data_IF_517261074658
#
_entry.id   IF_517261074658
#
_cell.length_a   1.000
_cell.length_b   1.000
_cell.length_c   1.000
_cell.angle_alpha   90.00
_cell.angle_beta   90.00
_cell.angle_gamma   90.00
#
_symmetry.space_group_name_H-M   'P 1'
#
loop_
_entity.id
_entity.type
_entity.pdbx_description
1 polymer ?
#
# COMPACT_ATOMS: atom_id res chain seq x y z
N UNK A 1 -10.61 -7.89 -14.68
CA UNK A 1 -10.36 -7.07 -13.69
C UNK A 1 -10.30 -7.87 -12.39
N UNK A 2 -9.08 -8.23 -11.62
CA UNK A 2 -8.78 -8.69 -10.68
C UNK A 2 -8.94 -8.58 -9.29
N UNK A 3 -10.07 -9.36 -8.69
CA UNK A 3 -10.75 -9.04 -7.59
C UNK A 3 -9.62 -9.13 -6.54
N UNK A 4 -8.54 -10.17 -6.48
CA UNK A 4 -7.94 -10.36 -5.45
C UNK A 4 -6.61 -9.43 -5.26
N UNK A 5 -6.40 -8.69 -6.26
CA UNK A 5 -5.64 -7.53 -6.27
C UNK A 5 -5.98 -6.46 -5.89
N UNK A 6 -7.63 -6.34 -6.70
CA UNK A 6 -8.62 -5.09 -5.79
C UNK A 6 -8.64 -4.76 -4.45
N UNK A 7 -8.50 -6.14 -3.69
CA UNK A 7 -8.96 -6.48 -2.33
C UNK A 7 -7.23 -6.14 -1.47
N UNK A 8 -6.67 -6.50 -2.28
CA UNK A 8 -5.21 -5.93 -1.75
C UNK A 8 -4.84 -4.41 -1.61
N UNK A 9 -5.14 -4.24 -3.23
CA UNK A 9 -5.05 -2.70 -3.19
C UNK A 9 -5.90 -1.91 -2.08
N UNK A 10 -6.72 -2.06 -2.05
CA UNK A 10 -7.76 -1.63 -0.80
C UNK A 10 -7.13 -1.56 0.70
N UNK A 11 -6.94 -2.63 0.97
CA UNK A 11 -6.06 -3.13 2.41
C UNK A 11 -4.83 -2.50 2.74
N UNK A 12 -4.12 -2.48 1.65
CA UNK A 12 -2.88 -1.57 1.92
C UNK A 12 -2.83 -0.22 1.47
N UNK A 13 -4.20 0.53 0.96
CA UNK A 13 -4.20 1.58 1.26
C UNK A 13 -4.65 2.49 2.49
N UNK A 14 -5.70 1.19 2.92
CA UNK A 14 -6.25 1.54 4.31
C UNK A 14 -5.46 1.30 5.14
N UNK A 15 -4.41 0.32 5.16
CA UNK A 15 -3.69 0.71 6.24
C UNK A 15 -2.60 1.27 6.48
N UNK A 16 -1.78 2.25 5.24
CA UNK A 16 -1.48 2.91 4.54
C UNK A 16 -1.82 4.15 5.49
N UNK A 17 -2.81 4.71 4.95
CA UNK A 17 -3.82 5.60 5.90
C UNK A 17 -3.50 5.73 7.53
N UNK A 18 -4.03 4.66 7.73
CA UNK A 18 -4.03 4.81 9.43
C UNK A 18 -2.86 4.80 9.94
N UNK A 19 -1.81 4.00 9.38
CA UNK A 19 -0.47 4.02 9.93
C UNK A 19 0.27 5.58 9.40
N UNK A 20 -0.07 6.18 8.70
CA UNK A 20 0.18 7.67 8.34
C UNK A 20 -0.61 9.03 9.08
N UNK A 21 -1.07 8.51 9.36
CA UNK A 21 -1.98 9.24 10.60
C UNK A 21 -1.78 8.87 11.74
N UNK A 22 -1.25 7.67 12.48
CA UNK A 22 -0.60 7.43 13.61
C UNK A 22 0.86 8.23 13.83
N UNK A 23 1.55 7.65 12.69
CA UNK A 23 2.97 8.89 12.28
C UNK A 23 2.62 9.98 12.62
N UNK A 24 2.11 10.69 11.72
CA UNK A 24 1.98 12.24 12.08
C UNK A 24 1.17 12.61 13.38
N UNK A 25 0.87 11.97 14.18
CA UNK A 25 0.15 12.67 15.59
C UNK A 25 0.49 12.16 16.64
N UNK A 26 0.63 10.58 16.58
CA UNK A 26 1.48 10.19 18.07
C UNK A 26 2.79 9.56 17.60
N UNK A 27 3.78 9.07 16.83
CA UNK A 27 4.50 8.94 16.80
C UNK A 27 5.92 9.48 16.32
N UNK A 28 5.19 11.01 16.04
CA UNK A 28 6.23 12.19 16.28
C UNK A 28 6.66 12.66 17.15
N UNK A 29 6.26 12.33 18.36
CA UNK A 29 6.41 12.72 19.87
C UNK A 29 7.17 11.70 20.09
N UNK A 30 7.27 10.45 19.70
CA UNK A 30 7.85 8.90 20.28
C UNK A 30 9.16 8.34 19.73
N UNK A 31 9.22 9.13 18.32
CA UNK A 31 10.58 8.28 17.65
C UNK A 31 11.28 9.67 17.24
N UNK A 32 12.52 9.04 17.19
CA UNK A 32 13.45 10.02 16.71
C UNK A 32 13.28 10.69 15.22
N UNK A 33 13.93 11.53 14.88
CA UNK A 33 13.80 12.03 13.50
C UNK A 33 14.35 11.00 12.24
N UNK A 34 15.06 9.89 12.58
CA UNK A 34 15.60 9.45 11.66
C UNK A 34 14.74 7.63 11.77
N UNK A 35 14.26 7.71 12.84
CA UNK A 35 12.95 6.42 12.69
C UNK A 35 11.72 7.23 12.52
N UNK A 36 11.30 8.29 12.55
CA UNK A 36 10.01 8.35 11.85
C UNK A 36 10.44 8.70 10.40
N UNK A 37 11.51 9.37 9.72
CA UNK A 37 11.83 9.48 8.15
C UNK A 37 11.77 8.09 7.79
N UNK A 38 12.25 6.67 8.58
CA UNK A 38 12.09 5.14 8.22
C UNK A 38 10.74 4.69 8.50
N UNK A 39 10.03 5.07 9.43
CA UNK A 39 8.53 4.76 9.22
C UNK A 39 7.51 5.54 8.25
N UNK A 40 7.73 6.53 7.79
CA UNK A 40 7.21 7.53 6.59
C UNK A 40 7.53 6.95 5.40
N UNK A 41 9.04 6.40 4.99
CA UNK A 41 9.07 5.37 4.12
C UNK A 41 8.70 4.05 3.99
N UNK A 42 8.46 3.44 4.68
CA UNK A 42 7.59 1.97 5.23
C UNK A 42 5.97 2.37 4.61
N UNK A 43 5.60 3.52 5.48
CA UNK A 43 4.35 3.64 4.68
C UNK A 43 3.81 4.22 3.78
N UNK A 44 4.66 5.26 2.61
CA UNK A 44 4.71 5.65 1.20
C UNK A 44 5.09 4.34 0.47
N UNK A 45 5.92 3.17 0.84
CA UNK A 45 5.79 1.93 0.45
C UNK A 45 4.49 0.85 -0.11
N UNK A 46 3.77 1.20 0.82
CA UNK A 46 2.58 0.55 1.39
C UNK A 46 1.27 1.66 0.92
N UNK A 47 1.91 2.75 0.46
CA UNK A 47 0.91 3.33 -0.86
C UNK A 47 1.15 3.36 -2.24
N UNK A 48 2.39 2.90 -2.64
CA UNK A 48 3.27 2.14 -3.64
C UNK A 48 2.33 1.36 -4.30
N UNK A 49 2.60 0.16 -2.85
CA UNK A 49 1.81 -1.17 -3.28
C UNK A 49 0.38 -1.12 -4.08
N UNK A 50 -0.60 -0.45 -2.95
CA UNK A 50 -2.03 0.01 -3.33
C UNK A 50 -1.77 0.35 -4.35
N UNK A 51 -1.09 1.66 -5.09
CA UNK A 51 -1.52 1.86 -6.71
C UNK A 51 -1.22 1.09 -7.88
N UNK A 52 -0.11 0.11 -7.70
CA UNK A 52 0.48 -0.78 -8.26
C UNK A 52 -0.42 -2.01 -8.17
N UNK A 53 -1.13 -2.11 -7.39
CA UNK A 53 -2.33 -3.39 -7.66
C UNK A 53 -3.30 -2.71 -7.89
N UNK A 54 -3.94 -1.53 -7.58
CA UNK A 54 -4.61 -0.70 -8.16
C UNK A 54 -5.18 -1.11 -10.06
N UNK A 55 -4.03 -0.57 -10.60
CA UNK A 55 -3.54 -0.49 -11.86
C UNK A 55 -3.75 -1.99 -12.58
N UNK A 56 -3.08 -2.88 -11.59
CA UNK A 56 -2.89 -4.22 -11.69
C UNK A 56 -4.39 -4.89 -11.66
N UNK A 57 -5.37 -4.50 -10.75
CA UNK A 57 -6.52 -4.77 -10.37
C UNK A 57 -7.68 -4.73 -12.00
N UNK A 58 -7.04 -3.50 -12.45
CA UNK A 58 -8.36 -2.93 -13.39
C UNK A 58 -7.86 -3.56 -14.71
N UNK A 59 -6.30 -3.21 -15.02
CA UNK A 59 -5.65 -2.90 -16.30
C UNK A 59 -5.34 -4.72 -16.68
N UNK A 60 -4.69 -5.65 -15.66
CA UNK A 60 -3.92 -6.94 -15.88
C UNK A 60 -5.44 -7.61 -16.80
N UNK A 61 -4.75 -7.95 -18.04
CA UNK A 61 -5.75 -8.75 -18.74
C UNK A 61 -4.91 -9.80 -18.16
N UNK A 62 -5.94 -11.23 -17.73
CA UNK A 62 -5.57 -12.89 -17.51
C UNK A 62 -5.87 -13.44 -18.84
N UNK A 63 -4.79 -13.33 -19.90
CA UNK A 63 -4.60 -14.37 -20.81
C UNK A 63 -3.86 -15.28 -19.90
N UNK A 64 -4.18 -15.65 -19.30
CA UNK A 64 -3.52 -17.37 -18.82
C UNK A 64 -3.95 -17.86 -19.81
N UNK A 65 -2.58 -17.99 -20.30
CA UNK A 65 -1.80 -19.02 -21.47
C UNK A 65 -1.40 -20.06 -21.08
N UNK A 66 -2.72 -21.09 -19.86
CA UNK A 66 -2.68 -22.30 -19.37
C UNK A 66 -3.97 -22.71 -19.70
N UNK A 67 -4.14 -23.17 -21.02
CA UNK A 67 -4.98 -23.79 -21.67
C UNK A 67 -4.65 -23.67 -23.09
N UNK A 68 -3.61 -24.57 -23.36
CA UNK A 68 -3.64 -25.21 -24.74
C UNK A 68 -4.82 -26.70 -24.69
#
# INVERSE_FOLDING_TARGET
MNEIALLFAAFFGATAIILGAFGAHLLKKKLSIEQLKSFETGVKYQIYHAIVLLVLGFQLKEDTAINK
#
